data_IF_845533865231
#
_entry.id   IF_845533865231
#
_cell.length_a   1.000
_cell.length_b   1.000
_cell.length_c   1.000
_cell.angle_alpha   90.00
_cell.angle_beta   90.00
_cell.angle_gamma   90.00
#
_symmetry.space_group_name_H-M   'P 1'
#
loop_
_entity.id
_entity.type
_entity.pdbx_description
1 polymer ?
#
# COMPACT_ATOMS: atom_id res chain seq x y z
N UNK A 1 -27.01 -13.87 14.91
CA UNK A 1 -25.57 -13.47 14.35
C UNK A 1 -24.27 -14.03 13.17
N UNK A 2 -24.01 -13.54 12.58
CA UNK A 2 -22.81 -14.34 11.22
C UNK A 2 -22.02 -15.00 12.47
N UNK A 3 -21.49 -15.51 11.36
CA UNK A 3 -20.16 -16.71 12.04
C UNK A 3 -19.38 -16.08 11.41
N UNK A 4 -18.14 -15.90 12.17
CA UNK A 4 -16.58 -15.64 12.13
C UNK A 4 -15.94 -16.19 11.14
N UNK A 5 -15.59 -15.65 9.99
CA UNK A 5 -14.68 -16.01 9.14
C UNK A 5 -13.28 -16.04 9.75
N UNK A 6 -12.87 -15.08 10.66
CA UNK A 6 -11.28 -14.81 10.76
C UNK A 6 -11.41 -14.59 12.40
N UNK A 7 -10.22 -15.53 12.56
CA UNK A 7 -9.59 -15.41 13.83
C UNK A 7 -8.79 -14.31 14.58
N UNK A 8 -8.43 -13.90 15.06
CA UNK A 8 -7.16 -12.38 15.87
C UNK A 8 -7.18 -13.04 16.77
N UNK A 9 -5.89 -13.49 17.26
CA UNK A 9 -5.24 -13.94 18.36
C UNK A 9 -3.74 -12.92 18.88
N UNK A 10 -3.99 -12.82 19.83
CA UNK A 10 -2.85 -11.78 20.53
C UNK A 10 -2.05 -12.30 21.77
N UNK A 11 -0.82 -11.99 22.20
CA UNK A 11 -0.23 -12.56 23.41
C UNK A 11 -0.62 -12.01 24.22
N UNK A 12 -1.03 -10.47 24.51
CA UNK A 12 -1.08 -10.04 25.24
C UNK A 12 -2.10 -8.82 25.18
N UNK A 13 -2.65 -8.04 26.58
CA UNK A 13 -3.80 -6.51 26.36
C UNK A 13 -2.84 -5.98 25.45
N UNK A 14 -1.65 -5.70 25.91
CA UNK A 14 -0.20 -4.76 25.17
C UNK A 14 -0.52 -4.70 24.03
N UNK A 15 -1.09 -6.03 22.85
CA UNK A 15 -0.61 -5.97 21.22
C UNK A 15 -2.06 -5.52 20.81
N UNK A 16 -3.05 -5.21 21.72
CA UNK A 16 -4.39 -4.38 21.35
C UNK A 16 -4.61 -3.29 20.24
N UNK A 17 -3.41 -2.42 20.70
CA UNK A 17 -3.55 -1.48 19.71
C UNK A 17 -2.95 -1.61 18.47
N UNK A 18 -1.83 -2.41 18.21
CA UNK A 18 -1.52 -2.98 16.74
C UNK A 18 -2.65 -4.17 16.55
N UNK A 19 -3.53 -5.17 16.84
CA UNK A 19 -4.01 -6.00 16.22
C UNK A 19 -5.27 -5.52 16.01
N UNK A 20 -6.09 -4.17 16.51
CA UNK A 20 -6.80 -3.60 15.99
C UNK A 20 -6.98 -3.33 14.43
N UNK A 21 -5.90 -2.87 14.23
CA UNK A 21 -5.43 -2.31 12.60
C UNK A 21 -6.36 -3.24 11.85
N UNK A 22 -5.73 -4.60 12.24
CA UNK A 22 -6.33 -5.63 11.89
C UNK A 22 -7.81 -5.95 11.88
N UNK A 23 -8.35 -5.80 12.27
CA UNK A 23 -9.92 -5.73 12.74
C UNK A 23 -10.77 -4.87 11.72
N UNK A 24 -10.03 -2.77 12.05
CA UNK A 24 -10.55 -2.17 11.13
C UNK A 24 -10.49 -2.81 9.60
N UNK A 25 -9.77 -3.33 8.86
CA UNK A 25 -9.72 -4.04 7.88
C UNK A 25 -11.07 -4.83 7.61
N UNK A 26 -10.97 -6.03 8.32
CA UNK A 26 -12.03 -6.71 8.41
C UNK A 26 -13.33 -6.01 8.18
N UNK A 27 -12.83 -5.53 9.41
CA UNK A 27 -14.99 -4.75 9.55
C UNK A 27 -15.19 -3.56 7.74
N UNK A 28 -14.27 -2.56 7.19
CA UNK A 28 -13.82 -2.04 5.97
C UNK A 28 -14.76 -3.43 4.70
N UNK A 29 -13.70 -4.46 5.23
CA UNK A 29 -14.12 -5.43 3.74
C UNK A 29 -16.07 -6.24 4.15
N UNK A 30 -16.12 -5.67 5.24
CA UNK A 30 -17.63 -6.71 5.92
C UNK A 30 -17.31 -8.08 6.08
N UNK A 31 -16.22 -8.13 6.79
CA UNK A 31 -15.86 -10.06 6.96
C UNK A 31 -15.54 -9.84 8.43
N UNK A 32 -16.85 -10.48 9.05
CA UNK A 32 -17.26 -11.06 10.31
C UNK A 32 -15.94 -11.67 10.74
N UNK A 33 -15.25 -11.33 11.88
CA UNK A 33 -14.49 -12.02 13.00
C UNK A 33 -14.55 -12.01 14.07
N UNK A 34 -13.50 -12.67 14.75
CA UNK A 34 -13.61 -12.87 16.23
C UNK A 34 -12.09 -12.55 16.76
N UNK A 35 -12.04 -11.76 17.77
CA UNK A 35 -10.89 -11.52 18.64
C UNK A 35 -10.23 -12.02 20.46
N UNK A 36 -9.50 -12.84 20.40
CA UNK A 36 -8.86 -13.16 21.85
C UNK A 36 -7.63 -13.01 22.29
N UNK A 37 -7.20 -12.78 23.04
CA UNK A 37 -5.97 -13.00 24.02
C UNK A 37 -5.91 -14.37 24.09
N UNK A 38 -4.57 -14.63 23.95
CA UNK A 38 -4.03 -16.39 24.17
C UNK A 38 -2.77 -16.30 24.14
N UNK A 39 -1.78 -16.56 24.66
CA UNK A 39 -0.24 -16.86 24.80
C UNK A 39 0.26 -17.97 24.80
N UNK A 40 0.70 -18.63 23.90
CA UNK A 40 1.56 -19.39 23.34
C UNK A 40 2.85 -20.45 25.06
N UNK A 41 2.89 -19.32 25.10
CA UNK A 41 3.90 -19.39 26.52
C UNK A 41 3.35 -19.59 27.79
N UNK A 42 2.08 -18.56 28.11
CA UNK A 42 1.33 -18.21 29.29
C UNK A 42 0.14 -19.32 29.18
N UNK A 43 -0.48 -19.74 28.46
CA UNK A 43 -2.00 -20.48 28.15
C UNK A 43 -2.02 -20.90 27.03
N UNK A 44 -0.44 -22.60 26.85
CA UNK A 44 -0.86 -22.88 25.58
C UNK A 44 -2.00 -24.02 25.76
N UNK A 45 -2.39 -24.26 26.60
CA UNK A 45 -3.78 -25.39 26.13
C UNK A 45 -4.94 -24.45 25.69
N UNK A 46 -5.06 -22.87 26.40
CA UNK A 46 -5.82 -22.18 25.51
C UNK A 46 -5.50 -21.86 23.50
N UNK A 47 -4.47 -21.76 23.47
CA UNK A 47 -4.16 -21.72 22.00
C UNK A 47 -4.19 -23.00 21.31
N UNK A 48 -3.88 -24.18 22.01
CA UNK A 48 -4.13 -25.46 21.16
C UNK A 48 -5.42 -25.74 20.49
N UNK A 49 -6.35 -25.87 21.91
CA UNK A 49 -7.81 -25.90 21.85
C UNK A 49 -8.34 -24.42 20.60
N UNK A 50 -8.36 -23.66 20.65
CA UNK A 50 -8.49 -22.55 19.39
C UNK A 50 -8.08 -23.23 18.04
N UNK A 51 -6.87 -23.37 18.41
CA UNK A 51 -6.27 -23.33 16.68
C UNK A 51 -6.87 -24.87 16.31
N UNK A 52 -7.30 -26.39 17.06
CA UNK A 52 -7.75 -27.27 16.64
C UNK A 52 -8.88 -27.24 16.05
N UNK A 53 -9.72 -26.05 17.06
CA UNK A 53 -11.27 -25.94 17.33
C UNK A 53 -11.69 -25.00 16.05
N UNK A 54 -10.88 -24.19 15.41
CA UNK A 54 -11.14 -22.84 14.62
C UNK A 54 -11.43 -23.63 12.87
N UNK A 55 -11.35 -24.39 12.29
CA UNK A 55 -11.80 -24.91 11.43
C UNK A 55 -13.30 -24.83 11.24
N UNK A 56 -13.31 -26.49 12.48
CA UNK A 56 -15.06 -26.85 12.89
C UNK A 56 -15.70 -25.62 13.10
N UNK A 57 -15.28 -24.65 13.91
CA UNK A 57 -16.54 -23.17 13.66
C UNK A 57 -16.44 -22.65 12.60
N UNK A 58 -15.87 -22.53 11.70
CA UNK A 58 -15.72 -21.90 10.21
C UNK A 58 -14.97 -21.41 9.61
N UNK A 59 -13.57 -20.96 11.22
CA UNK A 59 -13.00 -20.21 10.20
C UNK A 59 -12.47 -20.73 9.02
N UNK A 60 -11.50 -19.56 8.35
CA UNK A 60 -10.98 -19.69 7.00
C UNK A 60 -9.59 -19.44 7.11
N UNK A 61 -8.94 -18.24 7.80
CA UNK A 61 -7.67 -18.26 8.38
C UNK A 61 -7.61 -17.56 9.60
N UNK A 62 -6.39 -17.53 10.25
CA UNK A 62 -6.07 -16.79 11.52
C UNK A 62 -5.06 -16.15 11.60
N UNK A 63 -4.82 -14.97 12.53
CA UNK A 63 -4.21 -13.52 12.34
C UNK A 63 -3.20 -13.71 13.53
N UNK A 64 -2.25 -14.00 14.04
CA UNK A 64 -1.78 -14.36 15.31
C UNK A 64 -0.69 -13.03 15.42
N UNK A 65 -0.72 -12.25 16.04
CA UNK A 65 -0.20 -11.02 16.59
C UNK A 65 0.51 -11.02 18.14
N UNK A 66 2.12 -11.02 18.27
CA UNK A 66 2.99 -11.48 19.04
C UNK A 66 4.52 -10.34 18.83
N UNK A 67 4.82 -10.30 20.15
CA UNK A 67 5.89 -9.38 20.07
C UNK A 67 7.07 -10.45 20.85
N UNK A 68 8.60 -10.19 21.30
CA UNK A 68 9.55 -10.64 21.69
C UNK A 68 9.97 -11.69 21.20
N UNK A 69 10.00 -12.97 21.75
CA UNK A 69 10.09 -14.46 20.90
C UNK A 69 8.98 -14.36 20.65
N UNK A 70 8.33 -14.41 19.00
CA UNK A 70 6.93 -14.11 19.15
C UNK A 70 6.46 -15.78 18.24
N UNK A 71 6.26 -16.55 19.16
CA UNK A 71 6.09 -18.25 19.14
C UNK A 71 4.54 -18.38 18.65
N UNK A 72 3.75 -17.39 19.16
CA UNK A 72 2.56 -17.79 18.84
C UNK A 72 1.80 -17.83 17.21
N UNK A 73 2.18 -17.27 16.19
CA UNK A 73 2.53 -17.99 14.66
C UNK A 73 2.47 -19.29 14.36
N UNK A 74 4.02 -19.60 14.59
CA UNK A 74 4.10 -20.86 14.12
C UNK A 74 3.60 -21.66 15.15
N UNK A 75 2.83 -21.80 16.72
CA UNK A 75 2.49 -22.95 17.50
C UNK A 75 1.02 -22.80 16.75
N UNK A 76 0.23 -21.94 16.34
CA UNK A 76 -0.96 -22.12 15.55
C UNK A 76 -0.65 -23.01 14.68
N UNK A 77 -0.03 -22.60 13.38
CA UNK A 77 0.45 -23.00 12.29
C UNK A 77 0.74 -24.58 12.72
N UNK A 78 1.24 -24.74 13.51
CA UNK A 78 1.21 -26.50 14.14
C UNK A 78 0.22 -27.38 14.19
N UNK A 79 -0.70 -26.68 14.30
CA UNK A 79 -1.68 -27.28 15.08
C UNK A 79 -3.00 -27.41 14.05
N UNK A 80 -3.15 -26.78 13.18
CA UNK A 80 -3.91 -26.33 12.62
C UNK A 80 -4.07 -26.27 10.52
N UNK A 81 -4.62 -26.63 9.58
CA UNK A 81 -4.63 -26.58 8.12
C UNK A 81 -4.70 -25.04 7.65
N UNK A 82 -5.28 -24.25 8.36
CA UNK A 82 -5.99 -23.24 7.73
C UNK A 82 -5.10 -22.18 7.63
N UNK A 83 -5.21 -21.02 6.95
CA UNK A 83 -3.59 -20.48 6.58
C UNK A 83 -3.59 -19.41 7.70
N UNK A 84 -2.14 -19.07 8.41
CA UNK A 84 -1.86 -18.22 9.55
C UNK A 84 -1.37 -17.58 9.26
N UNK A 85 -1.73 -16.49 9.55
CA UNK A 85 -0.76 -14.95 9.05
C UNK A 85 -0.23 -14.29 10.62
N UNK A 86 0.83 -13.97 10.19
CA UNK A 86 1.96 -13.98 11.86
C UNK A 86 2.18 -12.15 11.68
N UNK A 87 1.72 -11.69 12.34
CA UNK A 87 2.08 -10.10 12.92
C UNK A 87 3.14 -9.83 14.11
N UNK A 88 4.51 -9.87 13.05
CA UNK A 88 5.17 -9.25 14.45
C UNK A 88 5.76 -8.07 14.82
N UNK A 89 5.11 -7.53 16.65
CA UNK A 89 5.48 -6.88 16.90
C UNK A 89 6.56 -6.48 17.74
N UNK A 90 6.36 -4.94 17.88
CA UNK A 90 8.02 -4.14 18.20
C UNK A 90 7.87 -3.71 19.52
N UNK A 91 7.69 -4.81 20.47
CA UNK A 91 7.65 -4.83 21.91
C UNK A 91 8.80 -4.88 22.96
N UNK A 92 9.59 -5.34 21.78
CA UNK A 92 11.04 -5.57 22.30
C UNK A 92 12.34 -4.36 22.71
N UNK A 93 13.16 -4.61 23.14
CA UNK A 93 14.49 -4.00 22.83
C UNK A 93 15.18 -3.67 21.82
N UNK A 94 14.78 -4.93 21.07
CA UNK A 94 15.48 -5.39 19.47
C UNK A 94 14.40 -4.52 18.26
N UNK A 95 13.47 -3.68 18.55
CA UNK A 95 12.23 -3.05 17.83
C UNK A 95 11.70 -3.98 16.98
N UNK A 96 11.21 -5.57 17.06
CA UNK A 96 10.96 -6.24 16.46
C UNK A 96 11.66 -7.23 15.59
N UNK A 97 12.52 -6.98 15.58
CA UNK A 97 13.82 -8.14 14.91
C UNK A 97 13.76 -9.41 15.71
N UNK A 98 13.82 -9.38 16.62
CA UNK A 98 13.10 -10.83 17.47
C UNK A 98 11.71 -11.10 17.04
N UNK A 99 10.68 -10.56 17.19
CA UNK A 99 9.89 -10.95 16.88
C UNK A 99 9.40 -11.60 15.19
N UNK A 100 10.32 -10.56 14.46
CA UNK A 100 10.11 -10.70 12.76
C UNK A 100 10.85 -12.40 12.55
N UNK A 101 12.07 -12.85 13.13
CA UNK A 101 12.83 -13.64 13.06
C UNK A 101 12.25 -14.65 13.55
N UNK A 102 11.13 -14.72 14.81
CA UNK A 102 10.67 -15.34 15.13
C UNK A 102 9.36 -16.17 14.35
N UNK A 103 8.70 -15.27 13.72
CA UNK A 103 7.74 -15.33 13.10
C UNK A 103 7.63 -15.90 11.84
N UNK A 104 9.16 -15.24 11.09
CA UNK A 104 9.33 -15.40 9.77
C UNK A 104 10.01 -16.71 9.71
N UNK A 105 11.25 -17.58 10.54
CA UNK A 105 12.50 -18.31 9.98
C UNK A 105 11.65 -20.02 10.45
N UNK A 106 10.12 -20.23 9.84
CA UNK A 106 9.78 -21.33 9.76
C UNK A 106 10.08 -22.65 9.61
N UNK A 107 10.34 -23.95 10.29
CA UNK A 107 10.76 -24.95 9.25
C UNK A 107 10.15 -25.53 8.15
N UNK A 108 10.31 -26.18 7.43
CA UNK A 108 9.60 -26.79 6.01
C UNK A 108 8.35 -27.30 6.39
N UNK A 109 7.46 -27.29 5.64
CA UNK A 109 6.23 -27.93 6.11
C UNK A 109 5.22 -27.42 7.20
N UNK A 110 5.72 -26.05 7.52
CA UNK A 110 4.82 -25.31 8.80
C UNK A 110 4.56 -23.79 8.55
N UNK A 111 3.85 -24.00 7.45
CA UNK A 111 4.12 -22.05 6.95
C UNK A 111 3.63 -21.11 7.66
N UNK A 112 3.99 -19.64 8.07
CA UNK A 112 2.88 -18.71 8.38
C UNK A 112 3.25 -18.09 7.45
N UNK A 113 2.38 -16.94 6.96
CA UNK A 113 2.12 -15.75 6.19
C UNK A 113 2.56 -14.40 6.89
N UNK A 114 4.44 -14.39 6.99
CA UNK A 114 4.47 -13.43 7.72
C UNK A 114 4.41 -11.90 7.57
N UNK A 115 3.97 -10.98 8.33
CA UNK A 115 3.74 -9.83 8.00
C UNK A 115 4.88 -8.62 8.05
N UNK A 116 4.86 -7.26 7.88
CA UNK A 116 5.51 -6.74 8.03
C UNK A 116 5.47 -6.25 9.80
N UNK A 117 5.86 -5.51 10.54
CA UNK A 117 5.94 -4.99 11.75
C UNK A 117 5.48 -3.96 12.10
N UNK A 118 4.57 -3.95 13.19
CA UNK A 118 3.79 -3.44 13.74
C UNK A 118 2.40 -3.19 12.86
N UNK A 119 2.00 -1.83 13.52
CA UNK A 119 0.46 -1.55 12.93
C UNK A 119 0.02 -1.74 11.29
N UNK A 120 1.26 -1.47 10.51
CA UNK A 120 1.69 -1.31 9.22
C UNK A 120 1.33 -3.02 9.10
N UNK A 121 1.71 -4.28 9.27
CA UNK A 121 1.60 -5.38 9.48
C UNK A 121 0.44 -5.77 9.68
N UNK A 122 -0.32 -5.25 10.76
CA UNK A 122 -1.70 -5.94 11.35
C UNK A 122 -2.57 -5.40 10.19
N UNK A 123 -2.68 -3.81 9.67
CA UNK A 123 -3.33 -3.94 8.69
C UNK A 123 -3.36 -4.77 7.18
N UNK A 124 -2.15 -4.67 6.79
CA UNK A 124 -1.34 -5.45 6.12
C UNK A 124 -2.08 -7.35 6.23
N UNK A 125 -1.93 -8.21 7.20
CA UNK A 125 -2.51 -9.17 8.06
C UNK A 125 -4.20 -9.30 7.49
N UNK A 126 -4.99 -7.98 7.84
CA UNK A 126 -6.27 -7.81 7.56
C UNK A 126 -6.66 -7.64 6.11
N UNK A 127 -6.19 -7.60 5.53
CA UNK A 127 -6.11 -7.36 3.90
C UNK A 127 -6.14 -8.78 3.14
N UNK A 128 -4.46 -9.27 3.60
CA UNK A 128 -4.01 -10.31 3.19
C UNK A 128 -5.63 -11.64 3.36
N UNK A 129 -5.63 -11.60 4.97
CA UNK A 129 -6.95 -12.17 5.46
C UNK A 129 -8.53 -12.05 4.22
N UNK A 130 -8.61 -11.19 3.81
CA UNK A 130 -9.61 -10.59 3.12
C UNK A 130 -9.31 -10.93 1.84
N UNK A 131 -8.51 -10.81 1.26
CA UNK A 131 -7.74 -11.91 -0.17
C UNK A 131 -8.12 -13.09 -0.37
N UNK A 132 -8.04 -13.77 1.01
CA UNK A 132 -8.48 -15.44 0.92
C UNK A 132 -9.70 -15.51 1.08
N UNK A 133 -10.61 -14.84 1.85
CA UNK A 133 -12.07 -15.08 1.99
C UNK A 133 -11.95 -14.72 0.17
N UNK A 134 -11.82 -13.76 -0.43
CA UNK A 134 -11.70 -13.12 -2.18
C UNK A 134 -12.33 -13.65 -2.81
N UNK A 135 -11.05 -15.66 -2.78
CA UNK A 135 -11.15 -16.33 -3.48
C UNK A 135 -12.07 -16.96 -3.52
N UNK A 136 -13.11 -16.82 -2.85
CA UNK A 136 -14.57 -17.70 -2.80
C UNK A 136 -15.68 -16.99 -2.75
N UNK A 137 -15.27 -15.19 -2.35
CA UNK A 137 -16.49 -14.73 -2.16
C UNK A 137 -16.20 -13.18 -2.81
N UNK A 138 -16.88 -13.45 -3.99
CA UNK A 138 -17.23 -12.12 -5.02
C UNK A 138 -17.30 -10.92 -4.97
N UNK A 139 -18.16 -10.71 -3.33
CA UNK A 139 -18.68 -9.56 -3.04
C UNK A 139 -17.46 -9.04 -2.08
N UNK A 140 -16.21 -9.52 -1.44
CA UNK A 140 -15.17 -9.41 -0.76
C UNK A 140 -14.03 -8.77 -2.15
N UNK A 141 -14.17 -9.74 -2.85
CA UNK A 141 -13.18 -9.24 -4.30
C UNK A 141 -13.37 -8.05 -5.00
N UNK A 142 -14.81 -7.36 -4.63
CA UNK A 142 -15.31 -6.47 -4.96
C UNK A 142 -14.53 -4.93 -4.45
N UNK A 143 -14.91 -5.43 -3.08
CA UNK A 143 -14.50 -4.59 -2.06
C UNK A 143 -13.01 -4.12 -2.16
N UNK A 144 -12.33 -5.53 -2.25
CA UNK A 144 -11.05 -5.26 -2.39
C UNK A 144 -10.27 -4.77 -3.72
N UNK A 145 -11.25 -4.70 -4.59
CA UNK A 145 -10.49 -3.89 -6.01
C UNK A 145 -11.20 -2.00 -5.81
N UNK A 146 -12.58 -1.91 -5.47
CA UNK A 146 -12.96 -0.60 -4.68
C UNK A 146 -11.41 -0.07 -4.18
N UNK A 147 -11.25 -0.58 -3.16
CA UNK A 147 -10.05 -0.34 -1.95
C UNK A 147 -8.65 0.22 -2.35
N UNK A 148 -8.13 -0.88 -3.72
CA UNK A 148 -7.18 -0.30 -4.52
C UNK A 148 -7.16 0.93 -5.75
N UNK A 149 -8.39 0.68 -6.02
CA UNK A 149 -8.51 2.32 -6.81
C UNK A 149 -8.65 3.03 -5.95
N UNK A 150 -9.33 3.59 -4.56
CA UNK A 150 -9.18 4.35 -3.79
C UNK A 150 -7.62 4.89 -3.04
N UNK A 151 -7.36 3.70 -2.87
CA UNK A 151 -5.56 4.33 -2.45
C UNK A 151 -4.75 4.52 -3.69
N UNK A 152 -5.02 4.42 -5.30
CA UNK A 152 -4.18 4.83 -6.09
C UNK A 152 -4.82 6.42 -6.40
N UNK A 153 -6.07 6.72 -6.43
CA UNK A 153 -6.62 8.25 -6.34
C UNK A 153 -6.04 8.84 -4.83
N UNK A 154 -5.94 8.31 -3.79
CA UNK A 154 -4.95 8.61 -3.02
C UNK A 154 -3.67 9.66 -2.71
N UNK A 155 -3.10 8.63 -3.77
CA UNK A 155 -1.32 9.19 -4.28
C UNK A 155 -1.42 10.15 -5.09
N UNK A 156 -2.30 9.66 -6.01
CA UNK A 156 -2.65 10.97 -7.13
C UNK A 156 -2.92 12.22 -6.63
N UNK A 157 -4.02 12.32 -5.56
CA UNK A 157 -4.51 13.68 -5.52
C UNK A 157 -3.18 14.28 -4.82
N UNK A 158 -2.32 13.26 -4.00
CA UNK A 158 -1.32 14.13 -2.46
C UNK A 158 -0.39 14.24 -3.99
N UNK A 159 0.30 13.67 -4.87
CA UNK A 159 1.04 14.48 -5.60
C UNK A 159 0.49 15.57 -6.84
N UNK A 160 -0.43 15.33 -7.01
CA UNK A 160 -1.32 16.81 -8.05
C UNK A 160 -0.99 18.23 -6.73
N UNK A 161 -1.09 17.88 -5.46
CA UNK A 161 -1.11 18.66 -4.50
C UNK A 161 0.32 19.59 -4.08
N UNK A 162 1.59 18.38 -4.00
CA UNK A 162 3.13 18.65 -4.15
C UNK A 162 3.03 19.12 -5.25
N UNK A 163 3.07 18.78 -7.09
CA UNK A 163 3.33 19.52 -7.86
C UNK A 163 2.90 21.32 -7.97
N UNK A 164 1.81 21.41 -7.60
CA UNK A 164 1.08 22.32 -7.52
C UNK A 164 2.21 23.42 -6.61
N UNK A 165 2.50 23.18 -5.34
CA UNK A 165 3.25 23.66 -4.57
C UNK A 165 4.87 23.84 -5.25
N UNK A 166 5.40 22.73 -6.14
CA UNK A 166 6.53 23.07 -6.85
C UNK A 166 6.75 23.56 -8.06
N UNK A 167 5.10 23.79 -8.90
CA UNK A 167 5.40 24.71 -9.69
C UNK A 167 5.40 26.14 -10.00
N UNK A 168 6.61 26.81 -10.52
CA UNK A 168 7.27 28.32 -10.33
C UNK A 168 5.51 29.28 -10.20
N UNK A 169 5.02 30.25 -9.88
CA UNK A 169 4.28 31.01 -10.04
C UNK A 169 4.09 31.46 -11.46
N UNK A 170 2.86 30.87 -12.59
CA UNK A 170 2.78 31.37 -13.60
C UNK A 170 3.49 32.49 -13.99
N UNK A 171 4.27 32.78 -14.78
CA UNK A 171 4.51 34.42 -15.36
C UNK A 171 3.55 34.28 -15.93
N UNK A 172 3.14 35.50 -15.96
CA UNK A 172 1.65 36.18 -16.81
C UNK A 172 2.90 36.66 -17.75
N UNK A 173 2.32 36.10 -19.43
CA UNK A 173 3.02 36.68 -20.32
C UNK A 173 2.88 38.30 -20.32
N UNK A 174 3.47 39.25 -20.54
CA UNK A 174 3.00 40.92 -20.41
C UNK A 174 2.13 40.98 -21.60
N UNK A 175 1.15 41.97 -21.50
CA UNK A 175 0.43 41.94 -22.47
C UNK A 175 0.62 42.39 -23.23
N UNK A 176 0.93 42.03 -24.96
CA UNK A 176 0.96 42.27 -25.59
C UNK A 176 0.72 43.84 -26.21
N UNK A 177 1.60 44.44 -26.03
CA UNK A 177 1.66 46.00 -26.72
C UNK A 177 1.32 46.53 -27.89
N UNK A 178 -0.35 46.98 -27.84
CA UNK A 178 -0.91 46.94 -29.51
C UNK A 178 0.05 47.87 -30.14
N UNK A 179 0.28 47.37 -31.69
CA UNK A 179 1.06 47.85 -32.54
C UNK A 179 1.14 49.13 -32.71
N UNK A 180 1.39 50.24 -32.23
CA UNK A 180 1.69 51.57 -32.53
C UNK A 180 1.59 52.19 -33.70
N UNK A 181 0.67 52.68 -34.42
CA UNK A 181 0.43 53.35 -35.45
C UNK A 181 1.82 53.97 -36.46
N UNK A 182 2.02 52.84 -37.40
CA UNK A 182 2.98 53.45 -38.34
C UNK A 182 2.63 55.03 -38.97
N UNK A 183 4.37 56.03 -38.15
CA UNK A 183 4.37 57.24 -39.03
C UNK A 183 4.67 56.92 -40.35
N UNK A 184 3.99 57.21 -41.46
CA UNK A 184 4.47 57.42 -43.38
C UNK A 184 5.96 58.35 -42.97
N UNK A 185 6.43 57.39 -43.69
CA UNK A 185 8.13 57.67 -43.79
C UNK A 185 7.80 58.63 -45.34
N UNK A 186 8.69 59.78 -45.80
CA UNK A 186 8.35 60.16 -46.72
C UNK A 186 9.12 59.72 -48.07
N UNK A 187 8.62 59.96 -49.34
CA UNK A 187 8.98 59.36 -50.30
C UNK A 187 10.04 59.81 -51.10
N UNK A 188 11.16 59.01 -50.96
CA UNK A 188 12.84 59.02 -51.75
C UNK A 188 12.43 59.38 -53.37
N UNK A 189 12.98 60.20 -53.99
CA UNK A 189 13.12 60.27 -55.24
C UNK A 189 13.42 59.15 -55.98
N UNK A 190 13.22 58.72 -56.92
CA UNK A 190 14.06 57.46 -57.82
C UNK A 190 15.21 57.75 -59.00
N UNK A 191 16.06 57.78 -59.04
CA UNK A 191 17.55 57.90 -59.70
C UNK A 191 17.37 57.06 -60.59
N UNK A 192 17.77 56.74 -61.68
CA UNK A 192 17.96 56.07 -63.27
C UNK A 192 18.99 56.12 -63.15
N UNK A 193 19.71 55.13 -63.11
CA UNK A 193 21.49 54.51 -63.69
C UNK A 193 21.12 53.37 -64.76
N UNK A 194 21.88 53.75 -66.05
CA UNK A 194 21.50 52.91 -67.06
C UNK A 194 22.66 51.51 -67.05
N UNK A 195 22.85 50.79 -67.45
CA UNK A 195 23.45 49.49 -67.46
C UNK A 195 24.83 49.52 -68.02
N UNK A 196 26.07 48.66 -67.60
CA UNK A 196 26.93 48.15 -67.79
C UNK A 196 27.08 46.74 -68.10
N UNK A 197 27.58 46.26 -69.24
CA UNK A 197 28.04 44.82 -69.67
C UNK A 197 29.05 44.27 -68.94
N UNK A 198 29.31 43.22 -69.26
CA UNK A 198 29.92 42.13 -69.79
C UNK A 198 31.25 41.28 -68.50
N UNK A 199 30.70 40.00 -69.18
CA UNK A 199 31.89 38.87 -69.28
C UNK A 199 31.97 38.02 -68.02
N UNK A 200 31.67 36.24 -67.62
CA UNK A 200 31.91 35.62 -68.52
C UNK A 200 33.10 34.83 -67.18
N UNK A 201 33.08 34.02 -66.43
CA UNK A 201 33.60 32.26 -67.16
C UNK A 201 33.44 31.42 -65.72
N UNK A 202 32.88 30.67 -65.87
CA UNK A 202 33.40 29.11 -65.52
C UNK A 202 34.79 28.69 -65.50
N UNK A 203 35.22 27.26 -64.76
CA UNK A 203 34.31 26.59 -64.05
C UNK A 203 35.91 26.13 -63.43
N UNK A 204 35.25 24.79 -62.69
CA UNK A 204 36.08 23.99 -61.98
C UNK A 204 37.01 23.90 -60.73
N UNK A 205 36.71 23.21 -59.66
CA UNK A 205 37.11 21.55 -59.55
C UNK A 205 36.14 21.19 -58.06
#
# INVERSE_FOLDING_TARGET
MAKPLIGILMSSDSDLPVMQEAAAMLQEFGIEYEMTIASAHRTPKKVLEYSQSAERRGLKAIIAGAGWAAHLAGFIASQTTLPVIGVPIDSSPLKGLDALLSTAQMPGGVPVATMSLGKAGAKNAGIFAAQIIATADVKVANRLKVYRVEMERGVEEKARKLAAFTSPPEQKEPAADEPALAKKKPRRRRWKKKPGAGLAAEPAQ
#
